data_IF_675558320738
#
_entry.id   IF_675558320738
#
_cell.length_a   1.000
_cell.length_b   1.000
_cell.length_c   1.000
_cell.angle_alpha   90.00
_cell.angle_beta   90.00
_cell.angle_gamma   90.00
#
_symmetry.space_group_name_H-M   'P 1'
#
loop_
_entity.id
_entity.type
_entity.pdbx_description
1 polymer ?
#
# COMPACT_ATOMS: atom_id res chain seq x y z
N UNK A 1 -3.77 16.39 -17.45
CA UNK A 1 -3.08 16.83 -18.69
C UNK A 1 -1.95 15.70 -19.50
N UNK A 2 -1.80 16.17 -20.65
CA UNK A 2 -1.04 15.48 -21.72
C UNK A 2 0.49 15.70 -21.19
N UNK A 3 0.72 15.10 -20.69
CA UNK A 3 2.46 15.94 -20.69
C UNK A 3 3.52 14.85 -21.55
N UNK A 4 3.99 14.52 -22.24
CA UNK A 4 5.34 14.67 -23.31
C UNK A 4 6.18 14.26 -22.56
N UNK A 5 6.63 12.95 -21.31
CA UNK A 5 7.32 12.12 -21.13
C UNK A 5 7.96 11.27 -21.78
N UNK A 6 9.37 10.53 -22.06
CA UNK A 6 9.57 9.95 -23.00
C UNK A 6 9.96 8.75 -21.70
N UNK A 7 9.15 7.40 -21.84
CA UNK A 7 9.25 6.61 -21.43
C UNK A 7 9.55 5.86 -22.09
N UNK A 8 10.31 4.38 -21.50
CA UNK A 8 10.94 3.23 -22.16
C UNK A 8 9.79 2.22 -22.90
N UNK A 9 9.25 2.21 -23.78
CA UNK A 9 8.37 1.44 -24.84
C UNK A 9 7.98 0.18 -23.59
N UNK A 10 9.33 -0.36 -24.12
CA UNK A 10 9.02 -2.23 -23.13
C UNK A 10 9.11 -1.98 -21.80
N UNK A 11 9.92 -0.79 -20.95
CA UNK A 11 8.93 -0.88 -19.86
C UNK A 11 7.28 -0.99 -19.43
N UNK A 12 6.99 0.20 -20.50
CA UNK A 12 5.63 0.91 -20.17
C UNK A 12 4.71 -0.63 -20.32
N UNK A 13 5.02 -1.09 -21.42
CA UNK A 13 4.40 -2.72 -21.74
C UNK A 13 4.55 -3.46 -20.73
N UNK A 14 5.71 -3.47 -20.50
CA UNK A 14 5.48 -4.93 -18.91
C UNK A 14 4.67 -4.22 -18.16
N UNK A 15 5.14 -3.20 -17.68
CA UNK A 15 4.29 -2.64 -16.46
C UNK A 15 3.17 -2.52 -16.55
N UNK A 16 1.89 -2.67 -17.70
CA UNK A 16 0.74 -2.52 -18.18
C UNK A 16 0.48 -3.97 -18.35
N UNK A 17 0.90 -4.87 -18.88
CA UNK A 17 0.77 -6.33 -18.72
C UNK A 17 0.95 -6.87 -17.01
N UNK A 18 1.38 -6.56 -16.48
CA UNK A 18 1.60 -6.83 -14.89
C UNK A 18 0.77 -5.80 -13.91
N UNK A 19 0.72 -4.92 -14.30
CA UNK A 19 -1.03 -4.18 -13.48
C UNK A 19 -2.43 -4.30 -13.96
N UNK A 20 -2.23 -4.90 -15.09
CA UNK A 20 -3.19 -4.94 -15.40
C UNK A 20 -4.47 -3.74 -16.24
N UNK A 21 -3.88 -2.93 -16.21
CA UNK A 21 -4.20 -1.54 -16.36
C UNK A 21 -4.60 -1.22 -18.42
N UNK A 22 -6.01 -1.04 -17.91
CA UNK A 22 -6.55 -1.04 -19.54
C UNK A 22 -6.05 0.03 -20.69
N UNK A 23 -5.24 1.34 -19.43
CA UNK A 23 -4.72 2.32 -20.77
C UNK A 23 -3.29 2.61 -20.70
N UNK A 24 -2.28 2.88 -20.92
CA UNK A 24 -0.88 3.40 -20.72
C UNK A 24 -0.87 4.60 -19.56
N UNK A 25 -1.85 5.51 -19.76
CA UNK A 25 -2.11 6.38 -18.99
C UNK A 25 -2.43 6.13 -17.39
N UNK A 26 -3.49 4.91 -17.48
CA UNK A 26 -3.76 4.38 -16.16
C UNK A 26 -2.76 3.74 -15.44
N UNK A 27 -1.73 3.06 -16.59
CA UNK A 27 -0.78 2.24 -15.95
C UNK A 27 0.19 3.33 -15.55
N UNK A 28 0.50 4.35 -16.31
CA UNK A 28 1.59 5.48 -15.55
C UNK A 28 1.08 6.04 -14.59
N UNK A 29 -0.55 6.49 -14.30
CA UNK A 29 -0.85 6.98 -13.19
C UNK A 29 -0.67 6.18 -11.97
N UNK A 30 -1.34 4.85 -12.38
CA UNK A 30 -0.64 3.86 -10.64
C UNK A 30 0.22 3.89 -10.16
N UNK A 31 1.42 3.53 -11.39
CA UNK A 31 2.60 2.91 -10.98
C UNK A 31 3.13 4.87 -10.31
N UNK A 32 2.93 5.52 -10.64
CA UNK A 32 3.37 6.90 -9.76
C UNK A 32 2.96 7.05 -8.72
N UNK A 33 1.33 6.43 -8.09
CA UNK A 33 0.92 6.30 -6.81
C UNK A 33 1.41 5.57 -6.01
N UNK A 34 1.53 4.36 -6.67
CA UNK A 34 2.51 3.25 -6.21
C UNK A 34 3.57 3.55 -5.88
N UNK A 35 4.59 4.51 -6.28
CA UNK A 35 5.86 4.86 -6.15
C UNK A 35 6.08 5.48 -4.79
N UNK A 36 4.84 6.64 -5.15
CA UNK A 36 5.09 7.40 -3.93
C UNK A 36 4.10 6.87 -2.31
N UNK A 37 3.48 6.14 -2.51
CA UNK A 37 2.90 5.36 -1.23
C UNK A 37 3.62 4.49 -0.84
N UNK A 38 5.03 3.82 -1.73
CA UNK A 38 5.80 3.26 -1.50
C UNK A 38 7.34 3.67 -0.20
N UNK A 39 6.50 4.76 -1.12
CA UNK A 39 8.32 5.85 0.16
C UNK A 39 7.28 6.51 0.79
N UNK A 40 6.48 7.22 0.72
CA UNK A 40 5.59 7.91 2.39
C UNK A 40 5.39 6.06 3.16
N UNK A 41 5.18 5.43 2.80
CA UNK A 41 5.12 4.08 3.97
C UNK A 41 6.50 3.38 4.63
N UNK A 42 7.81 3.60 3.57
CA UNK A 42 8.64 3.88 4.08
C UNK A 42 9.27 4.83 5.36
N UNK A 43 9.14 5.60 5.73
CA UNK A 43 8.78 6.76 6.98
C UNK A 43 7.85 6.15 7.94
N UNK A 44 7.23 5.02 7.95
CA UNK A 44 6.71 4.67 9.24
C UNK A 44 8.12 4.27 10.44
N UNK A 45 9.11 3.73 9.81
CA UNK A 45 10.28 3.63 10.23
C UNK A 45 10.18 5.12 11.47
N UNK A 46 10.35 6.35 10.73
CA UNK A 46 10.40 7.37 11.50
C UNK A 46 9.99 7.33 12.60
N UNK A 47 8.44 6.46 13.13
CA UNK A 47 8.06 6.69 14.17
C UNK A 47 8.36 6.09 15.56
N UNK A 48 9.30 4.75 15.27
CA UNK A 48 9.84 3.85 15.97
C UNK A 48 10.37 4.86 17.23
N UNK A 49 10.27 4.80 18.21
CA UNK A 49 10.51 5.52 19.72
C UNK A 49 9.73 6.42 20.09
N UNK A 50 8.94 6.88 18.57
CA UNK A 50 8.35 8.48 19.55
C UNK A 50 7.02 8.60 19.68
N UNK A 51 6.79 6.94 19.32
CA UNK A 51 4.61 6.33 20.19
C UNK A 51 5.34 6.01 21.57
N UNK A 52 4.21 6.44 22.53
CA UNK A 52 3.73 6.18 23.30
C UNK A 52 2.78 5.17 23.76
N UNK A 53 3.26 3.48 23.77
CA UNK A 53 2.00 3.14 23.94
C UNK A 53 1.53 2.93 25.33
N UNK A 54 -0.12 2.56 25.05
CA UNK A 54 -0.93 2.79 26.31
C UNK A 54 -0.57 1.22 26.85
N UNK A 55 0.07 0.89 28.17
CA UNK A 55 0.14 -0.26 29.05
C UNK A 55 -1.17 -0.90 29.30
N UNK A 56 -2.59 -0.65 29.00
CA UNK A 56 -3.71 -1.05 29.39
C UNK A 56 -4.03 -1.90 28.09
N UNK A 57 -3.23 -1.37 26.57
CA UNK A 57 -3.75 -2.34 25.80
C UNK A 57 -3.32 -3.35 25.96
N UNK A 58 -4.71 -4.35 25.65
CA UNK A 58 -4.78 -6.03 25.43
C UNK A 58 -4.91 -6.46 24.36
N UNK A 59 -3.85 -6.74 23.23
CA UNK A 59 -4.27 -6.94 22.02
C UNK A 59 -4.36 -8.29 21.78
N UNK A 60 -4.77 -8.94 22.80
CA UNK A 60 -4.99 -10.49 22.62
C UNK A 60 -6.78 -10.15 23.08
N UNK A 61 -7.10 -9.87 23.89
CA UNK A 61 -8.28 -9.39 23.78
C UNK A 61 -8.80 -9.39 22.15
N UNK A 62 -8.42 -7.82 21.90
CA UNK A 62 -9.10 -7.55 20.46
C UNK A 62 -8.89 -8.76 19.54
N UNK A 63 -7.79 -9.25 19.28
CA UNK A 63 -7.59 -10.46 18.69
C UNK A 63 -8.65 -11.76 18.75
N UNK A 64 -9.10 -11.83 20.36
CA UNK A 64 -10.32 -12.78 20.68
C UNK A 64 -11.27 -12.29 20.04
N UNK A 65 -12.05 -10.92 20.50
CA UNK A 65 -12.74 -10.55 19.58
C UNK A 65 -13.47 -10.25 18.41
N UNK A 66 -12.44 -9.67 17.65
CA UNK A 66 -12.65 -10.16 16.08
C UNK A 66 -12.64 -11.50 15.64
N UNK A 67 -11.72 -12.81 16.42
CA UNK A 67 -11.75 -14.08 16.19
C UNK A 67 -13.13 -14.67 16.21
N UNK A 68 -14.23 -14.12 17.50
CA UNK A 68 -15.49 -14.87 17.88
C UNK A 68 -16.11 -14.15 16.70
N UNK A 69 -15.68 -12.90 16.10
CA UNK A 69 -16.61 -11.76 15.12
C UNK A 69 -16.72 -12.97 13.98
N UNK A 70 -15.50 -12.98 13.22
CA UNK A 70 -15.31 -13.88 12.58
C UNK A 70 -15.89 -15.63 12.39
N UNK A 71 -16.36 -15.73 14.02
CA UNK A 71 -16.63 -17.34 13.50
C UNK A 71 -15.04 -18.34 13.71
N UNK A 72 -13.90 -18.14 13.83
CA UNK A 72 -12.89 -18.98 14.15
C UNK A 72 -12.86 -19.50 15.31
N UNK A 73 -13.23 -19.09 16.46
CA UNK A 73 -13.69 -19.59 17.73
C UNK A 73 -14.99 -19.69 17.94
N UNK A 74 -15.46 -20.62 18.99
CA UNK A 74 -16.67 -20.75 19.34
C UNK A 74 -16.93 -19.87 20.97
#
# INVERSE_FOLDING_TARGET
>A
MATNLAIDPALLEHAQAVGGEATKKATVTRALEEYVAKRERAKIVDLFGTLEWDDSYDYKADRLHRDHKLGLID
#
